data_IF_514231493910
#
_entry.id   IF_514231493910
#
_cell.length_a   1.000
_cell.length_b   1.000
_cell.length_c   1.000
_cell.angle_alpha   90.00
_cell.angle_beta   90.00
_cell.angle_gamma   90.00
#
_symmetry.space_group_name_H-M   'P 1'
#
loop_
_entity.id
_entity.type
_entity.pdbx_description
1 polymer ?
#
# COMPACT_ATOMS: atom_id res chain seq x y z
N UNK A 1 19.55 0.24 -2.66
CA UNK A 1 20.64 0.53 -3.27
C UNK A 1 19.47 1.29 -4.83
N UNK A 2 20.68 2.04 -5.43
CA UNK A 2 19.97 2.75 -6.60
C UNK A 2 19.72 1.74 -7.65
N UNK A 3 18.42 1.97 -8.33
CA UNK A 3 18.22 0.60 -9.49
C UNK A 3 18.97 1.20 -10.77
N UNK A 4 19.72 0.19 -10.98
CA UNK A 4 21.04 0.52 -11.85
C UNK A 4 19.94 0.11 -13.42
N UNK A 5 20.68 0.30 -14.89
CA UNK A 5 20.20 -0.59 -15.83
C UNK A 5 20.67 -1.62 -15.94
N UNK A 6 21.84 -2.46 -15.76
CA UNK A 6 22.34 -3.53 -15.26
C UNK A 6 21.06 -4.31 -14.41
N UNK A 7 21.15 -3.69 -13.26
CA UNK A 7 19.84 -4.31 -12.08
C UNK A 7 18.32 -4.57 -13.20
N UNK A 8 18.19 -3.79 -13.64
CA UNK A 8 16.59 -3.93 -14.52
C UNK A 8 17.06 -5.43 -15.61
N UNK A 9 18.01 -5.12 -16.49
CA UNK A 9 18.47 -6.51 -17.14
C UNK A 9 18.41 -8.08 -16.20
N UNK A 10 19.28 -8.00 -15.30
CA UNK A 10 18.93 -9.04 -14.72
C UNK A 10 17.69 -9.66 -14.06
N UNK A 11 17.11 -8.06 -13.46
CA UNK A 11 15.60 -9.14 -13.16
C UNK A 11 14.72 -9.26 -14.15
N UNK A 12 14.60 -8.48 -15.33
CA UNK A 12 14.23 -8.51 -16.31
C UNK A 12 14.56 -10.06 -17.05
N UNK A 13 15.49 -10.55 -16.90
CA UNK A 13 16.07 -11.82 -17.59
C UNK A 13 15.33 -12.84 -16.57
N UNK A 14 15.82 -12.69 -15.11
CA UNK A 14 14.92 -13.84 -14.33
C UNK A 14 13.75 -14.06 -14.09
N UNK A 15 12.78 -12.90 -14.74
CA UNK A 15 11.83 -12.37 -15.09
C UNK A 15 10.72 -13.72 -15.64
N UNK A 16 11.57 -12.78 -17.49
CA UNK A 16 11.10 -13.85 -18.29
C UNK A 16 11.48 -15.40 -18.22
N UNK A 17 12.62 -15.94 -17.81
CA UNK A 17 12.98 -16.80 -17.03
C UNK A 17 11.51 -18.27 -16.61
N UNK A 18 11.54 -17.08 -14.99
CA UNK A 18 10.62 -17.52 -14.30
C UNK A 18 9.26 -17.77 -14.28
N UNK A 19 8.42 -16.75 -15.81
CA UNK A 19 7.46 -16.69 -16.50
C UNK A 19 7.40 -18.32 -17.33
N UNK A 20 8.49 -18.93 -17.47
CA UNK A 20 8.06 -20.38 -18.17
C UNK A 20 7.92 -21.49 -16.84
N UNK A 21 8.09 -20.88 -16.32
CA UNK A 21 8.11 -22.42 -15.22
C UNK A 21 6.71 -22.83 -14.75
N UNK A 22 6.44 -23.91 -14.76
CA UNK A 22 5.08 -23.52 -13.61
C UNK A 22 4.64 -22.92 -12.68
N UNK A 23 3.31 -22.21 -12.46
CA UNK A 23 2.92 -21.47 -11.41
C UNK A 23 2.93 -21.48 -10.37
N UNK A 24 3.08 -22.79 -9.53
CA UNK A 24 3.38 -23.08 -8.26
C UNK A 24 5.06 -22.89 -7.92
N UNK A 25 5.84 -23.00 -8.79
CA UNK A 25 7.39 -22.32 -8.90
C UNK A 25 7.79 -20.66 -9.37
N UNK A 26 6.96 -20.51 -9.32
CA UNK A 26 6.39 -18.49 -9.80
C UNK A 26 7.03 -17.87 -8.39
N UNK A 27 7.44 -18.05 -7.37
CA UNK A 27 7.88 -17.94 -6.36
C UNK A 27 9.08 -16.74 -5.95
N UNK A 28 9.07 -15.82 -4.80
CA UNK A 28 9.84 -14.91 -4.70
C UNK A 28 11.79 -15.75 -4.66
N UNK A 29 11.17 -16.76 -3.84
CA UNK A 29 12.23 -17.74 -3.63
C UNK A 29 12.77 -18.27 -5.33
N UNK A 30 11.94 -18.99 -6.05
CA UNK A 30 11.81 -19.02 -7.44
C UNK A 30 12.74 -18.00 -8.14
N UNK A 31 12.57 -16.76 -8.25
CA UNK A 31 13.06 -15.49 -8.53
C UNK A 31 14.07 -15.30 -8.29
N UNK A 32 14.66 -15.42 -7.33
CA UNK A 32 16.16 -14.81 -6.21
C UNK A 32 16.74 -16.44 -7.01
N UNK A 33 16.30 -17.47 -6.96
CA UNK A 33 17.63 -18.63 -7.78
C UNK A 33 17.75 -17.97 -8.93
N UNK A 34 16.92 -18.04 -9.94
CA UNK A 34 17.29 -17.24 -11.28
C UNK A 34 18.09 -16.05 -11.73
N UNK A 35 18.33 -15.23 -10.60
CA UNK A 35 19.02 -13.93 -10.43
C UNK A 35 20.05 -14.15 -10.69
N UNK A 36 20.94 -12.99 -11.88
CA UNK A 36 22.33 -13.11 -12.06
C UNK A 36 23.12 -12.17 -11.15
N UNK A 37 22.83 -11.54 -10.14
CA UNK A 37 23.01 -10.67 -9.26
C UNK A 37 23.12 -11.38 -8.08
N UNK A 38 24.23 -11.24 -7.28
CA UNK A 38 24.66 -11.48 -5.53
C UNK A 38 23.90 -10.38 -4.85
N UNK A 39 23.99 -8.95 -5.24
CA UNK A 39 23.42 -7.80 -4.28
C UNK A 39 22.09 -8.52 -4.51
N UNK A 40 21.15 -8.48 -5.70
CA UNK A 40 20.04 -8.15 -5.57
C UNK A 40 19.43 -9.57 -4.95
N UNK A 41 20.31 -11.15 -4.89
CA UNK A 41 19.69 -11.84 -4.15
C UNK A 41 19.25 -11.44 -3.03
N UNK A 42 20.59 -10.87 -2.66
CA UNK A 42 20.69 -10.32 -1.24
C UNK A 42 19.63 -9.25 -0.40
N UNK A 43 19.32 -8.14 -1.43
CA UNK A 43 18.19 -7.40 -1.24
C UNK A 43 16.42 -8.18 -1.44
N UNK A 44 16.67 -9.11 -2.09
CA UNK A 44 15.26 -10.42 -2.25
C UNK A 44 15.32 -11.01 -0.97
N UNK A 45 16.47 -11.41 -0.38
CA UNK A 45 16.25 -13.01 0.76
C UNK A 45 15.64 -12.75 1.59
N UNK A 46 15.02 -11.18 2.43
CA UNK A 46 14.10 -10.99 3.31
C UNK A 46 12.58 -11.46 3.25
N UNK A 47 13.07 -11.56 1.95
CA UNK A 47 11.37 -12.43 1.35
C UNK A 47 10.82 -13.41 0.71
N UNK A 48 12.65 -14.26 0.63
CA UNK A 48 12.30 -15.90 0.18
C UNK A 48 11.93 -16.56 1.47
N UNK A 49 12.16 -17.78 1.20
CA UNK A 49 11.47 -18.97 1.97
C UNK A 49 13.10 -19.11 2.92
N UNK A 50 12.55 -18.61 4.72
CA UNK A 50 13.62 -19.01 5.25
C UNK A 50 14.46 -17.26 5.91
N UNK A 51 13.67 -16.33 5.22
CA UNK A 51 13.90 -15.08 5.69
C UNK A 51 12.81 -14.29 6.42
N UNK A 52 12.72 -13.14 7.41
CA UNK A 52 12.46 -12.59 8.15
C UNK A 52 10.53 -12.75 7.73
N UNK A 53 10.71 -12.29 6.55
CA UNK A 53 9.59 -11.53 5.95
C UNK A 53 9.00 -12.76 4.96
N UNK A 54 9.55 -13.79 4.58
CA UNK A 54 9.64 -14.99 3.58
C UNK A 54 7.50 -15.64 3.72
N UNK A 55 7.30 -15.69 4.89
CA UNK A 55 5.98 -15.54 4.95
C UNK A 55 4.50 -14.53 4.42
N UNK A 56 5.41 -13.69 3.97
CA UNK A 56 4.15 -12.46 3.59
C UNK A 56 3.99 -12.42 1.49
N UNK A 57 5.14 -12.83 0.69
CA UNK A 57 5.29 -12.34 -0.26
C UNK A 57 5.57 -14.10 -0.77
N UNK A 58 5.64 -14.64 -0.15
CA UNK A 58 6.58 -15.68 -1.18
C UNK A 58 5.54 -17.25 -0.77
N UNK A 59 5.10 -17.54 -1.54
CA UNK A 59 4.28 -18.94 -1.44
C UNK A 59 3.70 -19.56 -2.91
N UNK A 60 4.00 -20.79 -3.05
CA UNK A 60 2.72 -21.68 -4.49
C UNK A 60 1.84 -21.14 -4.59
N UNK A 61 0.72 -20.67 -3.83
CA UNK A 61 -0.15 -20.34 -4.14
C UNK A 61 -0.49 -19.19 -3.47
N UNK A 62 -1.27 -18.05 -3.80
CA UNK A 62 -1.98 -16.80 -3.27
C UNK A 62 -3.44 -16.88 -3.12
N UNK A 63 -3.77 -16.63 -1.88
CA UNK A 63 -5.17 -16.86 -0.96
C UNK A 63 -5.96 -15.69 -0.58
N UNK A 64 -6.41 -14.57 -0.93
CA UNK A 64 -6.68 -13.43 -0.87
C UNK A 64 -8.18 -13.54 -0.69
N UNK A 65 -8.84 -14.91 -0.38
CA UNK A 65 -10.66 -14.85 -0.16
C UNK A 65 -11.39 -14.26 -1.36
N UNK A 66 -12.38 -14.65 -1.34
CA UNK A 66 -13.41 -14.60 -2.13
C UNK A 66 -14.90 -13.68 -1.72
N UNK A 67 -14.99 -13.74 -0.42
CA UNK A 67 -16.45 -13.12 0.23
C UNK A 67 -16.08 -11.86 0.09
N UNK A 68 -17.57 -11.52 0.00
CA UNK A 68 -17.98 -9.76 -0.14
C UNK A 68 -17.24 -8.69 0.71
N UNK A 69 -17.08 -9.03 2.02
CA UNK A 69 -16.26 -8.07 2.96
C UNK A 69 -14.75 -9.45 2.99
N UNK A 70 -13.57 -8.41 2.78
CA UNK A 70 -12.30 -9.14 3.40
C UNK A 70 -11.67 -8.29 4.09
N UNK A 71 -11.02 -8.25 4.67
CA UNK A 71 -10.19 -7.29 5.74
C UNK A 71 -9.04 -8.29 5.99
N UNK A 72 -7.66 -7.46 5.86
CA UNK A 72 -6.51 -7.18 5.91
C UNK A 72 -5.85 -6.67 6.86
N UNK A 73 -5.74 -7.56 8.13
CA UNK A 73 -5.24 -7.21 9.11
C UNK A 73 -3.55 -6.87 9.09
N UNK A 74 -3.30 -5.37 9.34
CA UNK A 74 -1.72 -5.20 9.67
C UNK A 74 -0.78 -4.44 10.24
N UNK A 75 -1.33 -4.71 11.52
CA UNK A 75 -0.90 -4.24 12.83
C UNK A 75 0.13 -5.41 12.94
N UNK A 76 1.28 -4.70 13.37
CA UNK A 76 2.74 -4.81 13.52
C UNK A 76 3.28 -5.36 12.03
N UNK A 77 2.63 -5.01 10.71
CA UNK A 77 3.39 -4.99 9.49
C UNK A 77 4.02 -3.68 9.59
N UNK A 78 3.20 -2.72 9.86
CA UNK A 78 3.68 -1.38 9.76
C UNK A 78 4.58 -0.52 10.33
N UNK A 79 5.45 -1.71 11.02
CA UNK A 79 7.13 -1.49 11.87
C UNK A 79 7.47 -1.95 11.33
N UNK A 80 7.91 -2.99 10.30
CA UNK A 80 8.78 -3.60 9.77
C UNK A 80 9.33 -3.19 8.32
N UNK A 81 10.14 -3.41 7.55
CA UNK A 81 11.39 -2.73 6.54
C UNK A 81 9.50 -3.44 5.12
N UNK A 82 9.23 -4.76 5.20
CA UNK A 82 8.39 -5.49 4.50
C UNK A 82 7.39 -4.42 4.45
N UNK A 83 6.53 -3.68 5.05
CA UNK A 83 5.08 -2.73 5.11
C UNK A 83 5.04 -2.20 3.24
N UNK A 84 6.28 -1.66 2.90
CA UNK A 84 5.79 -0.75 1.49
C UNK A 84 5.84 -1.97 0.25
N UNK A 85 6.16 -3.14 0.39
CA UNK A 85 6.19 -4.06 -0.79
C UNK A 85 4.63 -4.78 -0.12
N UNK A 86 4.33 -5.15 0.97
CA UNK A 86 3.27 -5.89 0.94
C UNK A 86 2.19 -5.21 0.61
N UNK A 87 2.25 -3.77 1.00
CA UNK A 87 0.87 -2.40 0.93
C UNK A 87 1.23 -2.57 -0.99
N UNK A 88 2.07 -2.45 -1.10
CA UNK A 88 1.91 -1.91 -2.68
C UNK A 88 1.32 -3.38 -3.50
N UNK A 89 1.86 -4.74 -3.15
CA UNK A 89 1.04 -5.68 -3.53
C UNK A 89 -0.52 -6.17 -3.27
N UNK A 90 -0.95 -5.76 -2.32
CA UNK A 90 -2.09 -5.75 -1.80
C UNK A 90 -3.12 -4.83 -2.41
N UNK A 91 -2.52 -3.74 -3.10
CA UNK A 91 -2.91 -2.60 -3.71
C UNK A 91 -3.09 -2.85 -5.30
N UNK A 92 -2.30 -3.54 -5.60
CA UNK A 92 -2.48 -3.90 -7.05
C UNK A 92 -3.15 -5.33 -7.17
N UNK A 93 -2.97 -6.43 -6.46
CA UNK A 93 -4.16 -7.21 -6.23
C UNK A 93 -6.16 -6.86 -6.23
N UNK A 94 -6.13 -5.42 -4.89
CA UNK A 94 -7.30 -5.34 -5.01
C UNK A 94 -7.56 -4.60 -6.65
N UNK A 95 -6.75 -3.56 -6.43
CA UNK A 95 -7.28 -3.05 -8.42
C UNK A 95 -7.55 -3.99 -9.34
N UNK A 96 -7.10 -5.20 -9.88
CA UNK A 96 -7.44 -6.12 -10.57
C UNK A 96 -8.72 -7.02 -10.52
N UNK A 97 -8.90 -6.83 -8.72
CA UNK A 97 -10.45 -7.39 -8.60
C UNK A 97 -11.54 -6.31 -8.84
N UNK A 98 -11.39 -5.01 -9.60
CA UNK A 98 -12.70 -3.86 -9.49
C UNK A 98 -12.73 -4.06 -10.65
N UNK A 99 -14.33 -5.25 -10.85
CA UNK A 99 -14.68 -5.32 -11.93
C UNK A 99 -15.61 -4.31 -12.79
N UNK A 100 -15.80 -3.15 -12.27
CA UNK A 100 -16.85 -2.42 -12.07
C UNK A 100 -18.22 -2.38 -11.10
N UNK A 101 -18.67 -3.44 -10.52
CA UNK A 101 -19.02 -3.49 -9.39
C UNK A 101 -18.98 -2.18 -8.12
N UNK A 102 -19.85 -1.72 -7.63
CA UNK A 102 -19.71 -0.68 -6.49
C UNK A 102 -18.86 -1.22 -5.51
N UNK A 103 -17.42 -0.81 -5.19
CA UNK A 103 -16.90 -1.47 -4.22
C UNK A 103 -16.30 -0.48 -2.99
N UNK A 104 -16.36 -0.44 -1.96
CA UNK A 104 -15.70 0.48 -0.63
C UNK A 104 -14.46 -0.04 -0.43
N UNK A 105 -13.57 0.70 -0.45
CA UNK A 105 -12.27 -0.26 0.13
C UNK A 105 -11.60 1.09 1.63
N UNK A 106 -11.74 0.53 2.71
CA UNK A 106 -11.77 1.21 3.65
C UNK A 106 -10.03 0.73 4.36
N UNK A 107 -9.32 2.18 4.44
CA UNK A 107 -8.30 2.35 4.91
C UNK A 107 -7.76 2.47 6.42
N UNK A 108 -7.99 2.01 7.02
CA UNK A 108 -8.00 2.39 8.61
C UNK A 108 -6.34 2.75 9.00
N UNK A 109 -6.43 3.40 9.58
CA UNK A 109 -4.52 4.32 9.87
C UNK A 109 -3.74 3.45 8.99
N UNK A 110 -3.57 3.05 8.09
CA UNK A 110 -2.53 2.65 7.14
C UNK A 110 -1.95 3.81 6.27
N UNK A 111 -2.65 5.00 6.82
CA UNK A 111 -1.60 6.11 6.04
C UNK A 111 -0.44 6.25 6.85
N UNK A 112 -0.26 5.61 7.70
CA UNK A 112 1.42 5.57 8.28
C UNK A 112 2.16 4.95 7.73
N UNK A 113 1.92 3.93 6.94
CA UNK A 113 2.58 3.49 5.99
C UNK A 113 3.41 4.64 4.78
N UNK A 114 3.12 5.77 4.42
CA UNK A 114 3.06 6.76 4.12
C UNK A 114 4.49 7.85 4.29
N UNK A 115 5.37 6.98 5.20
CA UNK A 115 6.83 7.46 5.22
C UNK A 115 7.39 6.51 3.81
N UNK A 116 7.37 6.24 3.62
CA UNK A 116 7.35 5.51 1.51
C UNK A 116 7.01 6.51 0.59
N UNK A 117 8.04 7.21 0.02
CA UNK A 117 7.56 8.06 -0.52
C UNK A 117 7.13 7.36 -2.29
N UNK A 118 7.48 5.92 -2.51
CA UNK A 118 6.89 4.99 -3.53
C UNK A 118 5.52 5.20 -3.13
N UNK A 119 5.27 4.24 -2.01
CA UNK A 119 4.20 4.20 -1.69
C UNK A 119 2.94 5.31 -1.95
N UNK A 120 3.34 6.47 -1.22
CA UNK A 120 2.56 7.64 -0.98
C UNK A 120 2.17 7.72 -2.58
N UNK A 121 3.36 7.98 -3.55
CA UNK A 121 2.79 8.32 -4.55
C UNK A 121 2.09 7.36 -5.20
N UNK A 122 2.20 6.26 -5.00
CA UNK A 122 1.23 5.39 -5.70
C UNK A 122 -0.18 5.51 -5.10
N UNK A 123 -0.70 5.54 -3.81
CA UNK A 123 -1.75 6.04 -3.46
C UNK A 123 -2.08 6.97 -3.92
N UNK A 124 -1.48 8.37 -3.47
CA UNK A 124 -2.15 9.41 -4.64
C UNK A 124 -2.26 9.21 -6.61
N UNK A 125 -1.63 8.44 -7.00
CA UNK A 125 -2.38 8.11 -7.88
C UNK A 125 -3.57 7.53 -8.15
N UNK A 126 -3.85 6.22 -7.27
CA UNK A 126 -4.88 5.29 -6.75
C UNK A 126 -6.56 6.28 -6.34
N UNK A 127 -6.26 6.83 -5.30
CA UNK A 127 -6.99 8.28 -5.50
C UNK A 127 -8.05 8.84 -6.56
N UNK A 128 -7.08 8.84 -7.10
CA UNK A 128 -8.01 9.87 -8.64
C UNK A 128 -8.24 9.01 -9.71
N UNK A 129 -7.76 7.42 -9.79
CA UNK A 129 -7.94 6.73 -10.84
C UNK A 129 -9.19 5.88 -10.83
N UNK A 130 -9.60 5.65 -8.99
CA UNK A 130 -10.41 4.51 -8.91
C UNK A 130 -11.75 4.47 -8.67
N UNK A 131 -12.21 6.12 -9.14
CA UNK A 131 -13.66 6.55 -9.58
C UNK A 131 -13.77 5.97 -10.63
N UNK A 132 -13.28 5.66 -11.60
CA UNK A 132 -13.30 5.10 -13.36
C UNK A 132 -13.50 3.64 -12.99
N UNK A 133 -13.35 2.80 -11.65
CA UNK A 133 -13.96 1.91 -11.88
C UNK A 133 -14.90 1.51 -11.00
N UNK A 134 -15.52 2.66 -10.40
CA UNK A 134 -16.88 2.49 -9.68
C UNK A 134 -16.30 1.96 -7.97
N UNK A 135 -15.12 2.43 -7.40
CA UNK A 135 -14.75 2.29 -6.65
C UNK A 135 -15.19 3.51 -5.73
N UNK A 136 -15.02 3.66 -4.30
CA UNK A 136 -14.97 4.36 -3.11
C UNK A 136 -13.50 4.32 -2.62
N UNK A 137 -12.82 5.25 -1.79
CA UNK A 137 -12.06 4.80 -0.76
C UNK A 137 -12.39 5.67 0.64
N UNK A 138 -12.36 4.96 1.62
CA UNK A 138 -13.00 5.32 2.75
C UNK A 138 -11.85 5.62 3.87
N UNK A 139 -10.97 6.82 3.92
CA UNK A 139 -10.02 6.71 5.43
C UNK A 139 -10.45 7.18 6.66
N UNK A 140 -9.83 5.97 7.49
CA UNK A 140 -10.49 6.37 8.93
C UNK A 140 -8.90 6.70 9.66
N UNK A 141 -9.07 7.79 10.29
CA UNK A 141 -8.15 7.99 11.39
C UNK A 141 -8.77 8.86 12.50
N UNK A 142 -7.96 8.46 13.56
CA UNK A 142 -8.01 9.53 14.99
C UNK A 142 -7.24 10.72 14.94
N UNK A 143 -6.41 10.65 13.86
CA UNK A 143 -5.64 11.97 14.03
C UNK A 143 -5.41 13.13 12.28
N UNK A 144 -6.37 14.16 12.69
CA UNK A 144 -6.02 15.34 11.66
C UNK A 144 -5.08 15.82 11.78
N UNK A 145 -4.06 16.02 12.82
CA UNK A 145 -2.82 16.32 12.83
C UNK A 145 -2.04 15.53 12.46
N UNK A 146 -1.96 14.33 12.21
CA UNK A 146 -0.99 13.18 11.38
C UNK A 146 -1.39 13.24 10.12
N UNK A 147 -3.07 13.17 9.59
CA UNK A 147 -2.74 13.43 7.93
C UNK A 147 -2.70 14.49 7.53
N UNK A 148 -2.56 15.36 7.88
CA UNK A 148 -2.35 16.57 7.88
C UNK A 148 -0.56 16.90 7.80
N UNK A 149 0.40 16.50 8.35
CA UNK A 149 1.68 16.43 8.04
C UNK A 149 2.42 15.48 7.16
N UNK A 150 1.28 14.71 6.10
CA UNK A 150 1.49 13.69 5.68
C UNK A 150 1.81 14.42 3.92
N UNK A 151 2.53 13.64 3.53
CA UNK A 151 3.44 13.95 1.96
C UNK A 151 1.82 14.14 0.75
N UNK A 152 0.64 13.33 0.96
CA UNK A 152 -0.57 13.11 0.85
C UNK A 152 -1.25 14.02 1.01
N UNK A 153 -1.69 14.76 1.95
CA UNK A 153 -2.84 15.63 2.63
C UNK A 153 -3.26 16.38 1.70
N UNK A 154 -2.58 16.86 0.76
CA UNK A 154 -3.25 17.77 -0.75
C UNK A 154 -4.23 16.48 -1.55
N UNK A 155 -3.30 15.82 -1.81
CA UNK A 155 -4.56 14.38 -2.94
C UNK A 155 -5.55 14.21 -1.46
N UNK A 156 -5.11 14.06 -0.63
CA UNK A 156 -6.65 13.50 0.34
C UNK A 156 -7.53 14.31 0.37
N UNK A 157 -7.17 15.55 0.68
CA UNK A 157 -8.12 16.69 0.33
C UNK A 157 -8.97 17.28 -0.56
N UNK A 158 -8.02 16.86 -1.36
CA UNK A 158 -9.25 17.26 -2.67
C UNK A 158 -9.81 15.72 -3.11
N UNK A 159 -9.32 14.51 -2.94
CA UNK A 159 -9.66 13.78 -3.36
C UNK A 159 -10.93 13.05 -2.82
N UNK A 160 -11.35 13.27 -1.44
CA UNK A 160 -12.23 12.84 -0.57
C UNK A 160 -13.11 14.06 0.21
N UNK A 161 -14.23 14.34 -0.56
CA UNK A 161 -14.95 15.65 -0.76
C UNK A 161 -15.98 15.20 0.64
N UNK A 162 -16.32 14.01 0.37
CA UNK A 162 -17.10 13.69 2.17
C UNK A 162 -15.97 13.59 3.35
N UNK A 163 -16.31 14.30 4.46
CA UNK A 163 -16.21 14.54 5.21
C UNK A 163 -16.56 13.56 6.82
N UNK A 164 -16.72 12.87 7.63
CA UNK A 164 -17.20 12.23 8.69
C UNK A 164 -16.59 12.88 9.81
N UNK A 165 -16.87 14.03 10.52
CA UNK A 165 -15.96 14.33 12.24
C UNK A 165 -16.47 14.13 12.84
N UNK A 166 -16.02 13.06 13.94
CA UNK A 166 -16.86 12.70 15.11
C UNK A 166 -16.60 13.82 16.04
N UNK A 167 -16.91 14.01 17.55
CA UNK A 167 -17.34 14.61 18.31
C UNK A 167 -15.58 14.25 18.78
N UNK A 168 -15.20 15.21 19.40
CA UNK A 168 -13.83 15.95 19.66
C UNK A 168 -13.72 16.91 20.77
N UNK A 169 -13.41 16.63 22.11
CA UNK A 169 -13.34 17.44 23.03
C UNK A 169 -11.97 18.73 23.07
N UNK A 170 -11.15 18.26 22.19
CA UNK A 170 -10.07 18.69 22.06
C UNK A 170 -10.24 19.74 20.88
N UNK A 171 -11.23 19.92 19.99
CA UNK A 171 -10.93 21.06 18.89
C UNK A 171 -11.41 22.19 18.98
N UNK A 172 -11.70 22.37 20.35
CA UNK A 172 -11.30 23.93 21.05
C UNK A 172 -10.11 24.28 21.47
N UNK A 173 -9.00 23.49 21.62
CA UNK A 173 -8.07 23.87 21.44
C UNK A 173 -7.10 24.39 20.31
N UNK A 174 -6.30 25.79 20.57
CA UNK A 174 -5.90 26.48 19.07
C UNK A 174 -5.10 25.91 17.92
N UNK A 175 -4.74 24.65 18.48
CA UNK A 175 -3.45 24.07 17.67
C UNK A 175 -4.10 23.22 16.94
N UNK A 176 -5.48 22.75 17.58
CA UNK A 176 -6.60 21.36 16.89
C UNK A 176 -7.35 22.45 15.98
N UNK A 177 -7.95 23.29 16.86
CA UNK A 177 -8.44 23.97 15.72
C UNK A 177 -7.92 24.74 14.69
N UNK A 178 -7.04 25.28 14.47
CA UNK A 178 -6.01 25.33 13.05
C UNK A 178 -6.17 24.07 12.12
N UNK A 179 -6.04 23.06 12.51
CA UNK A 179 -6.10 21.95 11.73
C UNK A 179 -7.59 21.92 11.34
N UNK A 180 -8.51 21.42 11.94
CA UNK A 180 -10.09 21.15 11.55
C UNK A 180 -10.68 22.53 10.27
N UNK A 181 -10.31 23.83 10.65
CA UNK A 181 -9.94 25.16 9.73
C UNK A 181 -9.62 24.81 8.13
N UNK A 182 -7.99 24.32 8.59
CA UNK A 182 -7.59 23.45 7.02
C UNK A 182 -8.43 22.20 6.27
N UNK A 183 -9.10 21.64 7.59
CA UNK A 183 -10.41 20.35 6.69
C UNK A 183 -11.23 21.50 6.36
N UNK A 184 -11.75 22.55 6.15
CA UNK A 184 -12.52 23.22 5.74
C UNK A 184 -13.80 23.43 7.12
N UNK A 185 -13.28 23.64 8.39
CA UNK A 185 -14.05 24.03 9.07
C UNK A 185 -14.37 25.23 9.42
N UNK A 186 -15.47 26.08 10.58
CA UNK A 186 -15.44 27.15 10.89
C UNK A 186 -16.00 27.18 12.03
N UNK A 187 -15.66 28.27 12.70
CA UNK A 187 -16.74 28.50 14.00
C UNK A 187 -18.09 27.87 14.62
N UNK A 188 -18.78 28.05 13.32
CA UNK A 188 -20.25 27.68 13.60
C UNK A 188 -19.90 26.19 13.81
#
# INVERSE_FOLDING_TARGET
MPVTLESKEHIWTALTSLASAPIEERTMTGLSVLLQSNDLKLALKPYCVGGPYGRLLDAEAETLGDASVIAFETEGLLETGAAPAVLAYLFHRIADRLDGRPTMIVIDEGWLALGDPAFAKQLGEWLVTLRKKNASVVFATQSLAQLENSTIAPAIIESCPTRLLLPNERAIEPQITAIYRRFGLNDR
#
